data_IF_834956394900
#
_entry.id   IF_834956394900
#
_cell.length_a   1.000
_cell.length_b   1.000
_cell.length_c   1.000
_cell.angle_alpha   90.00
_cell.angle_beta   90.00
_cell.angle_gamma   90.00
#
_symmetry.space_group_name_H-M   'P 1'
#
loop_
_entity.id
_entity.type
_entity.pdbx_description
1 polymer ?
#
# COMPACT_ATOMS: atom_id res chain seq x y z
N UNK A 1 -23.98 -9.45 18.24
CA UNK A 1 -22.15 -8.36 18.10
C UNK A 1 -21.88 -8.55 16.89
N UNK A 2 -22.39 -7.61 15.72
CA UNK A 2 -21.60 -7.91 14.29
C UNK A 2 -20.07 -7.76 14.44
N UNK A 3 -19.44 -8.67 14.15
CA UNK A 3 -17.61 -8.38 14.01
C UNK A 3 -17.50 -7.19 12.49
N UNK A 4 -16.95 -6.17 13.13
CA UNK A 4 -16.78 -4.96 12.88
C UNK A 4 -16.68 -5.12 10.89
N UNK A 5 -17.68 -4.21 10.35
CA UNK A 5 -17.51 -3.40 9.21
C UNK A 5 -16.48 -3.12 8.64
N UNK A 6 -15.12 -3.45 9.10
CA UNK A 6 -13.95 -3.11 8.28
C UNK A 6 -13.39 -3.81 7.46
N UNK A 7 -13.25 -3.26 6.11
CA UNK A 7 -12.51 -3.72 5.24
C UNK A 7 -11.67 -5.13 6.03
N UNK A 8 -11.39 -6.36 5.27
CA UNK A 8 -10.87 -7.26 5.75
C UNK A 8 -9.26 -7.63 5.02
N UNK A 9 -9.62 -7.16 3.76
CA UNK A 9 -8.20 -7.47 2.59
C UNK A 9 -7.15 -6.92 2.78
N UNK A 10 -5.86 -8.00 2.44
CA UNK A 10 -4.78 -7.29 2.82
C UNK A 10 -3.76 -7.54 1.48
N UNK A 11 -3.39 -6.06 1.49
CA UNK A 11 -2.90 -5.98 0.07
C UNK A 11 -1.20 -5.96 -0.04
N UNK A 12 -0.67 -6.92 -0.37
CA UNK A 12 0.63 -6.85 -0.32
C UNK A 12 1.52 -6.74 -1.70
N UNK A 13 2.79 -5.52 -1.44
CA UNK A 13 3.43 -4.87 -2.72
C UNK A 13 4.04 -5.92 -3.21
N UNK A 14 4.17 -5.97 -4.42
CA UNK A 14 5.12 -6.61 -5.64
C UNK A 14 6.67 -6.53 -4.95
N UNK A 15 7.57 -7.13 -4.72
CA UNK A 15 8.93 -7.35 -4.49
C UNK A 15 9.94 -6.42 -4.90
N UNK A 16 9.10 -5.71 -6.48
CA UNK A 16 10.06 -4.65 -6.83
C UNK A 16 8.87 -3.86 -7.08
N UNK A 17 8.65 -2.44 -7.41
CA UNK A 17 7.72 -1.56 -7.24
C UNK A 17 8.30 -0.70 -8.10
N UNK A 18 7.54 0.03 -9.03
CA UNK A 18 8.32 1.20 -10.14
C UNK A 18 7.37 2.57 -9.62
N UNK A 19 8.20 3.21 -9.23
CA UNK A 19 7.48 4.59 -8.27
C UNK A 19 6.78 5.38 -9.29
N UNK A 20 6.93 5.30 -10.96
CA UNK A 20 6.30 6.05 -11.79
C UNK A 20 4.93 5.70 -12.22
N UNK A 21 4.36 4.56 -11.41
CA UNK A 21 3.41 3.61 -12.43
C UNK A 21 2.55 3.05 -10.89
N UNK A 22 3.28 2.63 -10.00
CA UNK A 22 2.89 2.13 -8.78
C UNK A 22 1.93 2.71 -8.06
N UNK A 23 2.20 4.04 -7.95
CA UNK A 23 1.24 4.65 -7.29
C UNK A 23 -0.03 4.62 -7.54
N UNK A 24 -0.37 5.21 -9.10
CA UNK A 24 -1.69 5.35 -9.83
C UNK A 24 -2.25 4.26 -9.68
N UNK A 25 -1.99 3.00 -10.02
CA UNK A 25 -2.26 1.60 -9.99
C UNK A 25 -2.83 1.22 -8.86
N UNK A 26 -2.19 1.60 -7.46
CA UNK A 26 -2.74 1.11 -6.27
C UNK A 26 -3.67 2.24 -5.50
N UNK A 27 -3.92 3.59 -6.06
CA UNK A 27 -5.17 4.60 -6.35
C UNK A 27 -6.45 3.94 -7.16
N UNK A 28 -6.25 3.41 -8.06
CA UNK A 28 -7.35 2.38 -9.05
C UNK A 28 -7.84 1.75 -8.00
N UNK A 29 -6.95 0.90 -7.60
CA UNK A 29 -7.37 -0.33 -6.72
C UNK A 29 -8.08 0.00 -5.56
N UNK A 30 -7.75 1.20 -4.71
CA UNK A 30 -8.04 1.47 -3.42
C UNK A 30 -9.50 2.42 -3.51
N UNK A 31 -9.72 2.98 -5.21
CA UNK A 31 -11.22 3.68 -5.56
C UNK A 31 -12.39 2.24 -5.42
N UNK A 32 -11.64 1.03 -6.17
CA UNK A 32 -12.83 -0.08 -6.23
C UNK A 32 -12.74 -1.14 -4.98
N UNK A 33 -11.68 -1.30 -4.24
CA UNK A 33 -12.00 -2.27 -3.95
C UNK A 33 -11.23 -1.21 -1.98
N UNK A 34 -12.19 -1.75 -1.13
CA UNK A 34 -11.73 -2.04 0.59
C UNK A 34 -10.98 -2.59 0.89
N UNK A 35 -10.14 -1.38 1.37
CA UNK A 35 -8.40 -2.49 1.79
C UNK A 35 -8.54 -1.95 3.11
N UNK A 36 -7.88 -3.13 4.06
CA UNK A 36 -7.58 -2.47 5.27
C UNK A 36 -6.52 -2.01 5.66
N UNK A 37 -5.18 -2.68 4.96
CA UNK A 37 -4.39 -2.21 5.13
C UNK A 37 -2.81 -2.66 3.53
N UNK A 38 -2.05 -1.98 3.49
CA UNK A 38 -1.06 -2.16 2.26
C UNK A 38 0.35 -2.56 3.09
N UNK A 39 0.94 -3.52 2.29
CA UNK A 39 1.80 -4.20 3.50
C UNK A 39 3.06 -4.18 2.20
N UNK A 40 4.26 -2.99 2.25
CA UNK A 40 5.15 -2.78 1.78
C UNK A 40 6.18 -4.43 1.93
N UNK A 41 6.25 -5.24 1.33
CA UNK A 41 7.25 -6.18 0.82
C UNK A 41 8.65 -5.99 -0.28
N UNK A 42 8.90 -5.18 -0.18
CA UNK A 42 10.24 -5.42 -1.34
C UNK A 42 11.39 -6.12 -0.82
N UNK A 43 11.61 -6.55 -2.03
CA UNK A 43 12.79 -7.53 -1.95
C UNK A 43 14.06 -7.18 -1.93
N UNK A 44 14.79 -5.52 -2.15
CA UNK A 44 15.71 -4.45 -2.11
C UNK A 44 15.74 -4.64 -0.37
N UNK A 45 16.97 -4.41 -0.28
CA UNK A 45 18.06 -3.95 0.96
C UNK A 45 18.31 -2.69 0.95
N UNK A 46 17.91 -2.15 -0.23
CA UNK A 46 18.18 -0.65 -0.52
C UNK A 46 17.10 0.59 0.48
N UNK A 47 17.82 0.86 1.23
CA UNK A 47 17.30 1.85 2.18
C UNK A 47 16.44 2.87 1.22
N UNK A 48 17.06 3.84 0.26
CA UNK A 48 17.02 4.58 -0.19
C UNK A 48 15.51 4.41 -1.54
N UNK A 49 15.88 3.05 -2.09
CA UNK A 49 14.58 2.63 -2.52
C UNK A 49 13.18 2.36 -1.61
N UNK A 50 13.67 1.61 -0.59
CA UNK A 50 12.40 1.27 0.66
C UNK A 50 11.94 2.46 0.91
N UNK A 51 12.42 3.92 0.96
CA UNK A 51 12.14 4.79 1.76
C UNK A 51 11.50 5.70 0.49
N UNK A 52 11.45 5.60 -0.41
CA UNK A 52 11.12 6.12 -1.88
C UNK A 52 9.65 5.54 -2.04
N UNK A 53 9.57 3.90 -1.99
CA UNK A 53 8.65 3.93 -2.15
C UNK A 53 8.10 4.04 -1.63
N UNK A 54 7.70 3.78 -0.29
CA UNK A 54 7.23 4.00 0.94
C UNK A 54 6.57 5.39 0.59
N UNK A 55 7.32 6.17 0.78
CA UNK A 55 6.62 7.63 0.95
C UNK A 55 5.76 8.35 -0.70
N UNK A 56 5.92 7.16 -1.49
CA UNK A 56 4.63 6.95 -2.64
C UNK A 56 3.59 6.81 -2.49
N UNK A 57 4.10 5.14 -1.85
CA UNK A 57 2.64 4.89 -1.42
C UNK A 57 1.90 5.28 -0.33
N UNK A 58 2.51 5.94 0.52
CA UNK A 58 2.28 6.56 1.62
C UNK A 58 0.93 7.60 1.58
N UNK A 59 1.57 8.61 0.32
CA UNK A 59 0.34 9.78 -0.54
C UNK A 59 -0.67 8.80 -0.87
N UNK A 60 -0.48 7.99 -1.24
CA UNK A 60 -1.92 7.60 -1.59
C UNK A 60 -2.66 6.74 -0.83
N UNK A 61 -2.43 5.89 0.20
CA UNK A 61 -2.50 5.23 1.26
C UNK A 61 -3.48 6.26 2.48
N UNK A 62 -2.88 7.38 2.91
CA UNK A 62 -3.59 8.64 3.48
C UNK A 62 -4.29 9.25 2.68
N UNK A 63 -4.49 9.10 1.38
CA UNK A 63 -5.50 9.87 0.71
C UNK A 63 -7.03 8.87 0.70
N UNK A 64 -6.72 7.64 0.24
CA UNK A 64 -7.86 6.54 0.67
C UNK A 64 -8.25 6.01 2.36
N UNK A 65 -7.16 6.89 3.56
CA UNK A 65 -7.25 6.53 5.04
C UNK A 65 -7.30 4.88 5.42
N UNK A 66 -6.06 4.57 4.50
CA UNK A 66 -5.70 2.89 4.38
C UNK A 66 -4.37 3.29 5.65
N UNK A 67 -4.23 1.91 6.37
CA UNK A 67 -2.71 1.74 7.00
C UNK A 67 -1.78 1.43 6.42
N UNK A 68 -0.80 1.69 6.15
CA UNK A 68 0.54 1.43 5.73
C UNK A 68 1.67 0.91 6.31
N UNK A 69 1.94 -0.83 6.14
CA UNK A 69 3.16 -1.43 7.14
C UNK A 69 4.32 -1.57 6.11
N UNK A 70 5.54 -1.22 6.86
CA UNK A 70 6.83 -1.49 5.77
C UNK A 70 7.67 -2.71 6.68
N UNK A 71 7.71 -3.76 6.30
CA UNK A 71 8.80 -5.43 6.66
C UNK A 71 10.54 -4.28 6.47
#
# INVERSE_FOLDING_TARGET
MPASEQPQIYLLTPPEVELSTFPARLDDVLDVHDIACIRLALSTKDEDRISRAADAVREVAHTHDVALVID
#
